data_IF_823804675550
#
_entry.id   IF_823804675550
#
_cell.length_a   1.000
_cell.length_b   1.000
_cell.length_c   1.000
_cell.angle_alpha   90.00
_cell.angle_beta   90.00
_cell.angle_gamma   90.00
#
_symmetry.space_group_name_H-M   'P 1'
#
loop_
_entity.id
_entity.type
_entity.pdbx_description
1 polymer ?
#
# COMPACT_ATOMS: atom_id res chain seq x y z
N UNK A 1 -6.50 9.57 17.12
CA UNK A 1 -7.22 9.02 16.48
C UNK A 1 -7.03 7.25 16.19
N UNK A 2 -7.79 6.37 16.66
CA UNK A 2 -7.25 5.24 16.26
C UNK A 2 -7.77 4.84 15.09
N UNK A 3 -6.30 4.82 14.41
CA UNK A 3 -6.46 3.90 12.61
C UNK A 3 -6.93 2.86 13.07
N UNK A 4 -8.11 2.42 12.71
CA UNK A 4 -8.48 0.64 12.17
C UNK A 4 -7.77 0.11 11.61
N UNK A 5 -6.64 0.08 11.33
CA UNK A 5 -5.81 -0.23 10.10
C UNK A 5 -5.12 -1.22 10.88
N UNK A 6 -4.84 -2.54 10.52
CA UNK A 6 -4.38 -3.51 10.27
C UNK A 6 -2.98 -3.60 9.55
N UNK A 7 -1.87 -3.66 10.50
CA UNK A 7 -0.95 -3.36 10.03
C UNK A 7 -0.49 -4.79 10.13
N UNK A 8 0.59 -4.98 8.72
CA UNK A 8 1.13 -6.33 7.94
C UNK A 8 2.40 -6.02 7.95
N UNK A 9 3.42 -7.76 8.06
CA UNK A 9 4.52 -7.06 7.35
C UNK A 9 4.43 -7.85 5.64
N UNK A 10 3.84 -8.21 5.30
CA UNK A 10 3.76 -8.56 4.02
C UNK A 10 2.49 -8.72 3.22
N UNK A 11 2.07 -7.91 2.13
CA UNK A 11 1.04 -8.71 1.36
C UNK A 11 1.26 -9.72 0.48
N UNK A 12 0.44 -10.71 0.99
CA UNK A 12 -0.07 -12.24 -0.22
C UNK A 12 -1.16 -12.27 -0.74
N UNK A 13 -1.20 -12.83 -1.77
CA UNK A 13 -2.72 -12.88 -2.67
C UNK A 13 -3.65 -13.82 -1.60
N UNK A 14 -3.26 -14.61 -0.84
CA UNK A 14 -4.66 -15.00 -0.05
C UNK A 14 -4.91 -13.99 0.73
N UNK A 15 -4.45 -13.22 1.31
CA UNK A 15 -4.88 -12.34 2.56
C UNK A 15 -5.30 -11.00 1.58
N UNK A 16 -5.03 -10.86 0.27
CA UNK A 16 -4.94 -9.58 -0.41
C UNK A 16 -6.62 -10.44 -0.85
N UNK A 17 -6.70 -11.43 -1.12
CA UNK A 17 -7.74 -12.25 -1.91
C UNK A 17 -9.12 -12.63 -0.78
N UNK A 18 -8.40 -12.44 0.75
CA UNK A 18 -9.67 -12.35 1.55
C UNK A 18 -10.33 -11.35 1.95
N UNK A 19 -9.44 -10.00 1.84
CA UNK A 19 -10.33 -8.62 1.83
C UNK A 19 -11.00 -7.90 0.39
N UNK A 20 -9.93 -8.34 -0.20
CA UNK A 20 -10.59 -7.93 -2.06
C UNK A 20 -10.94 -9.06 -2.64
N UNK A 21 -12.55 -9.89 -2.37
CA UNK A 21 -12.28 -11.14 -2.83
C UNK A 21 -12.80 -11.04 -4.73
N UNK A 22 -13.15 -9.73 -5.13
CA UNK A 22 -13.31 -9.66 -6.64
C UNK A 22 -12.36 -8.13 -6.66
N UNK A 23 -11.89 -8.09 -8.45
CA UNK A 23 -11.51 -6.97 -9.12
C UNK A 23 -9.75 -7.35 -8.97
N UNK A 24 -8.87 -6.43 -9.57
CA UNK A 24 -7.51 -6.19 -9.79
C UNK A 24 -7.46 -5.74 -8.25
N UNK A 25 -6.24 -6.18 -7.53
CA UNK A 25 -5.11 -5.78 -6.82
C UNK A 25 -4.95 -4.36 -6.69
N UNK A 26 -4.72 -3.42 -6.15
CA UNK A 26 -4.03 -1.97 -6.28
C UNK A 26 -3.03 -2.01 -5.19
N UNK A 27 -2.32 -1.99 -4.75
CA UNK A 27 -1.57 -1.11 -3.79
C UNK A 27 -0.42 0.10 -3.89
N UNK A 28 -0.77 1.03 -3.14
CA UNK A 28 -0.33 2.49 -3.14
C UNK A 28 0.38 3.14 -2.17
N UNK A 29 1.93 3.22 -2.68
CA UNK A 29 2.93 3.73 -1.52
C UNK A 29 2.71 4.92 -1.36
N UNK A 30 2.48 5.91 -0.23
CA UNK A 30 2.71 7.04 0.35
C UNK A 30 3.76 7.47 0.88
N UNK A 31 4.80 8.11 0.67
CA UNK A 31 5.81 8.65 1.38
C UNK A 31 4.97 9.96 2.41
N UNK A 32 5.09 10.06 3.72
CA UNK A 32 4.71 10.98 5.09
C UNK A 32 3.15 11.46 5.21
N UNK A 33 3.04 10.79 4.71
CA UNK A 33 0.96 11.15 5.00
C UNK A 33 0.62 11.41 6.18
N UNK A 34 -0.34 12.15 6.47
CA UNK A 34 -0.72 12.98 7.39
C UNK A 34 -1.13 12.33 8.45
N UNK A 35 -1.65 10.77 8.67
CA UNK A 35 -1.84 10.21 9.62
C UNK A 35 -0.68 9.40 10.09
N UNK A 36 0.29 9.18 9.17
CA UNK A 36 1.66 8.54 9.66
C UNK A 36 2.68 9.22 9.30
N UNK A 37 2.63 10.05 9.88
CA UNK A 37 4.08 11.06 9.85
C UNK A 37 5.48 10.71 10.04
N UNK A 38 6.59 10.61 8.56
CA UNK A 38 7.83 10.30 8.67
C UNK A 38 7.94 8.69 8.55
N UNK A 39 6.33 8.07 7.73
CA UNK A 39 7.03 6.94 7.49
C UNK A 39 6.64 6.65 6.09
N UNK A 40 6.95 5.35 5.09
CA UNK A 40 6.53 4.82 4.03
C UNK A 40 5.41 3.92 4.65
N UNK A 41 3.47 4.56 3.83
CA UNK A 41 2.46 3.05 4.02
C UNK A 41 2.33 2.73 2.55
N UNK A 42 2.24 1.14 2.52
CA UNK A 42 1.68 1.16 1.78
C UNK A 42 0.30 0.39 1.80
N UNK A 43 -0.79 0.41 1.13
CA UNK A 43 -2.12 0.85 1.07
C UNK A 43 -3.10 -0.01 0.31
N UNK A 44 -3.46 -0.98 0.66
CA UNK A 44 -4.06 -2.18 -0.59
C UNK A 44 -5.78 -1.62 -0.49
N UNK A 45 -6.26 -1.13 -1.74
CA UNK A 45 -7.30 -0.65 -2.90
C UNK A 45 -8.05 -1.85 -2.96
N UNK A 46 -9.35 -1.48 -2.73
CA UNK A 46 -10.89 -2.77 -3.19
C UNK A 46 -11.38 -1.74 -4.83
N UNK A 47 -10.77 -1.45 -4.81
CA UNK A 47 -10.81 -0.68 -6.35
C UNK A 47 -11.62 0.74 -6.68
N UNK A 48 -12.16 1.05 -5.06
CA UNK A 48 -12.87 2.47 -5.10
C UNK A 48 -11.89 3.11 -3.81
N UNK A 49 -11.56 2.36 -2.98
CA UNK A 49 -11.12 3.16 -1.02
C UNK A 49 -10.31 2.02 -0.93
N UNK A 50 -9.26 2.68 0.19
CA UNK A 50 -7.90 2.03 0.94
C UNK A 50 -8.64 1.04 1.74
N UNK A 51 -8.75 0.23 1.59
CA UNK A 51 -9.21 -0.75 2.86
C UNK A 51 -7.74 -0.51 4.06
N UNK A 52 -8.64 -1.53 5.54
CA UNK A 52 -8.30 -1.44 6.42
C UNK A 52 -6.49 -2.21 6.51
N UNK A 53 -6.05 -2.36 5.55
CA UNK A 53 -4.60 -3.49 5.48
C UNK A 53 -3.68 -2.76 5.19
N UNK A 54 -2.66 -2.20 5.70
CA UNK A 54 -1.73 -1.68 5.26
C UNK A 54 -0.12 -2.03 5.67
N UNK A 55 0.93 -1.69 4.95
CA UNK A 55 2.29 -1.88 5.88
C UNK A 55 2.95 -0.38 6.02
N UNK A 56 3.69 -0.74 6.84
CA UNK A 56 4.59 0.59 7.07
C UNK A 56 5.93 0.28 7.31
N UNK A 57 7.07 1.41 7.02
CA UNK A 57 8.16 1.16 7.00
C UNK A 57 8.96 2.12 6.75
N UNK A 58 10.21 2.36 7.81
CA UNK A 58 11.31 3.97 7.32
C UNK A 58 11.71 4.61 6.04
N UNK A 59 12.08 3.35 4.98
CA UNK A 59 12.44 3.66 4.01
C UNK A 59 11.33 2.93 2.56
N UNK A 60 11.48 3.68 1.66
CA UNK A 60 10.96 2.89 0.59
C UNK A 60 11.80 1.54 0.08
N UNK A 61 13.29 1.10 0.12
CA UNK A 61 13.42 0.14 0.29
C UNK A 61 12.72 -0.68 0.93
N UNK A 62 12.64 -0.55 2.14
CA UNK A 62 12.03 -1.28 3.19
C UNK A 62 10.46 -1.65 3.22
N UNK A 63 9.65 -0.61 2.46
CA UNK A 63 8.73 -1.10 2.33
C UNK A 63 8.04 -1.85 1.34
N UNK A 64 8.71 -1.92 -0.13
CA UNK A 64 9.17 -2.47 -0.91
C UNK A 64 9.48 -4.23 -0.60
N UNK A 65 9.46 -4.87 0.73
CA UNK A 65 9.39 -6.20 1.28
C UNK A 65 8.27 -6.59 1.55
N UNK A 66 7.39 -5.68 1.74
CA UNK A 66 6.27 -6.12 2.32
C UNK A 66 5.38 -6.40 0.80
N UNK A 67 5.79 -5.96 -0.35
CA UNK A 67 5.39 -5.92 -2.12
C UNK A 67 4.90 -7.57 -2.08
N UNK A 68 3.84 -8.21 -2.85
CA UNK A 68 3.70 -9.44 -3.14
C UNK A 68 4.33 -9.44 -4.17
N UNK A 69 5.33 -10.79 -4.18
CA UNK A 69 6.25 -10.91 -5.74
C UNK A 69 5.40 -11.19 -6.86
N UNK A 70 3.87 -11.38 -6.88
CA UNK A 70 3.45 -11.44 -7.87
C UNK A 70 2.60 -10.06 -8.79
N UNK A 71 3.19 -9.16 -7.92
CA UNK A 71 2.89 -7.99 -8.40
C UNK A 71 4.05 -6.61 -8.72
N UNK A 72 3.93 -5.85 -9.87
CA UNK A 72 4.64 -4.88 -10.57
C UNK A 72 5.41 -3.78 -9.80
N UNK A 73 6.36 -2.97 -9.94
CA UNK A 73 5.99 -1.68 -9.18
C UNK A 73 5.89 -0.67 -10.98
N UNK A 74 5.39 -0.06 -10.10
CA UNK A 74 4.49 0.74 -11.37
C UNK A 74 4.85 2.54 -10.74
N UNK A 75 5.98 3.01 -11.28
CA UNK A 75 6.62 4.52 -10.54
C UNK A 75 5.53 5.76 -10.84
N UNK A 76 5.37 6.52 -10.19
CA UNK A 76 4.54 7.59 -9.99
C UNK A 76 4.86 8.48 -11.10
N UNK A 77 3.68 8.77 -11.69
CA UNK A 77 3.33 9.74 -12.62
C UNK A 77 3.26 11.19 -11.96
N UNK A 78 3.43 12.55 -13.21
CA UNK A 78 3.37 13.33 -12.61
C UNK A 78 2.18 13.92 -12.03
N UNK A 79 1.04 13.70 -12.26
CA UNK A 79 -0.73 13.50 -12.47
C UNK A 79 -0.70 13.27 -10.71
N UNK A 80 0.01 12.40 -10.09
CA UNK A 80 -0.31 11.43 -8.94
C UNK A 80 0.21 12.62 -7.90
N UNK A 81 -0.85 12.90 -6.40
CA UNK A 81 -0.52 13.00 -5.53
C UNK A 81 1.10 13.19 -4.91
N UNK A 82 1.78 14.22 -4.62
CA UNK A 82 3.23 14.77 -4.37
C UNK A 82 3.37 13.63 -3.39
N UNK A 83 2.81 13.16 -2.75
CA UNK A 83 2.81 11.79 -1.52
C UNK A 83 2.86 10.60 -2.18
N UNK A 84 2.59 10.25 -3.07
CA UNK A 84 2.41 8.66 -3.66
C UNK A 84 3.69 9.31 -4.57
N UNK A 85 4.40 7.52 -4.31
CA UNK A 85 5.64 7.22 -4.55
C UNK A 85 6.07 6.28 -5.59
N UNK A 86 4.92 5.32 -5.72
CA UNK A 86 4.80 3.96 -6.39
C UNK A 86 3.95 3.53 -5.92
N UNK A 87 3.12 2.91 -7.41
CA UNK A 87 1.83 1.58 -7.19
C UNK A 87 2.16 0.41 -7.74
N UNK A 88 1.78 -0.82 -6.65
CA UNK A 88 2.04 -2.15 -7.16
C UNK A 88 0.51 -2.65 -7.99
N UNK A 89 0.84 -3.71 -9.05
CA UNK A 89 -0.57 -3.90 -9.53
C UNK A 89 -0.06 -5.43 -10.13
#
# INVERSE_FOLDING_TARGET
MRTEDQVITQFNMRLIRAVMPQGAPMIVVYEDPKDYPGLFVARLFDGQKSTHLIALADTLEDIREAKPERMRIVKRIEQDSLQIVEAWL
#
